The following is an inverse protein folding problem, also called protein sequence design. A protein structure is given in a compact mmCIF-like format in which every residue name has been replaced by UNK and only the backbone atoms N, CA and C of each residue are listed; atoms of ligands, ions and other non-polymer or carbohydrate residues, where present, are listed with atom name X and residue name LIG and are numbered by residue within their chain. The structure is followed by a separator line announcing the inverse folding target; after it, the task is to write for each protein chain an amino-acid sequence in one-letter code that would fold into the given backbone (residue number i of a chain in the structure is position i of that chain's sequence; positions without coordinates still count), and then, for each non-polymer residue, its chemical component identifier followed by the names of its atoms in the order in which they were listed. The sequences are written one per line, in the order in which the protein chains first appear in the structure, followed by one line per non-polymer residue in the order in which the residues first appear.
data_IF_644022698081
#
_entry.id   IF_644022698081
#
_cell.length_a   1.000
_cell.length_b   1.000
_cell.length_c   1.000
_cell.angle_alpha   90.00
_cell.angle_beta   90.00
_cell.angle_gamma   90.00
#
_symmetry.space_group_name_H-M   'P 1'
#
loop_
_entity.id
_entity.type
_entity.pdbx_description
1 polymer ?
#
# COMPACT_ATOMS: atom_id res chain seq x y z
N UNK A 1 -17.26 17.74 23.81
CA UNK A 1 -17.84 17.16 23.29
C UNK A 1 -16.57 16.21 22.75
N UNK A 2 -16.92 14.96 22.89
CA UNK A 2 -15.44 13.55 22.85
C UNK A 2 -14.92 13.68 21.76
N UNK A 3 -13.51 13.44 21.83
CA UNK A 3 -12.08 14.15 20.59
C UNK A 3 -12.47 12.79 20.31
N UNK A 4 -11.72 12.71 18.76
CA UNK A 4 -11.65 11.47 17.69
C UNK A 4 -10.58 10.13 18.84
N UNK A 5 -9.64 10.76 19.73
CA UNK A 5 -9.07 9.64 19.86
C UNK A 5 -10.17 8.59 21.31
N UNK A 6 -11.00 9.34 22.14
CA UNK A 6 -11.65 9.08 22.98
C UNK A 6 -12.70 8.09 22.12
N UNK A 7 -12.96 8.89 21.11
CA UNK A 7 -14.14 7.72 20.07
C UNK A 7 -13.63 6.53 19.71
N UNK A 8 -12.53 6.39 19.56
CA UNK A 8 -11.64 5.33 18.96
C UNK A 8 -11.36 4.38 20.09
N UNK A 9 -11.28 4.59 21.37
CA UNK A 9 -10.75 4.02 22.63
C UNK A 9 -12.26 3.53 23.17
N UNK A 10 -13.72 3.72 22.81
CA UNK A 10 -14.59 3.52 22.87
C UNK A 10 -15.17 2.27 22.23
N UNK A 11 -14.59 2.19 20.83
CA UNK A 11 -14.52 0.87 19.68
C UNK A 11 -13.41 -0.09 20.53
N UNK A 12 -13.07 -0.03 21.20
CA UNK A 12 -11.54 -1.16 21.74
C UNK A 12 -11.78 -2.80 21.45
N UNK A 13 -11.14 -3.18 21.36
CA UNK A 13 -11.39 -5.13 21.11
C UNK A 13 -9.96 -5.23 22.07
N UNK A 14 -9.92 -6.02 23.04
CA UNK A 14 -8.65 -5.77 23.49
C UNK A 14 -7.94 -7.77 23.19
N UNK A 15 -9.07 -8.43 22.78
CA UNK A 15 -8.84 -9.68 22.11
C UNK A 15 -8.31 -9.48 20.49
N UNK A 16 -8.53 -8.71 19.85
CA UNK A 16 -8.39 -8.05 18.36
C UNK A 16 -7.30 -7.24 18.86
N UNK A 17 -7.12 -6.16 19.46
CA UNK A 17 -5.99 -5.90 19.74
C UNK A 17 -4.24 -6.62 19.96
N UNK A 18 -4.57 -7.72 21.24
CA UNK A 18 -3.60 -8.62 20.75
C UNK A 18 -3.15 -9.36 19.70
N UNK A 19 -4.44 -9.74 19.41
CA UNK A 19 -3.94 -10.53 17.88
C UNK A 19 -3.26 -9.83 16.75
N UNK A 20 -4.06 -8.61 16.63
CA UNK A 20 -2.91 -7.56 15.88
C UNK A 20 -1.97 -6.98 15.35
N UNK A 21 -1.73 -7.05 17.27
CA UNK A 21 -0.21 -6.30 17.47
C UNK A 21 0.33 -7.66 16.73
N UNK A 22 0.35 -9.02 16.81
CA UNK A 22 1.30 -10.21 16.59
C UNK A 22 1.64 -9.95 14.83
N UNK A 23 0.54 -9.35 13.91
CA UNK A 23 0.58 -9.27 12.72
C UNK A 23 1.62 -7.51 12.64
N UNK A 24 1.70 -7.01 13.54
CA UNK A 24 2.81 -5.68 13.34
C UNK A 24 3.83 -5.55 14.06
N UNK A 25 4.77 -6.07 13.66
CA UNK A 25 6.31 -6.24 14.16
C UNK A 25 7.02 -5.25 14.47
N UNK A 26 6.54 -4.32 13.63
CA UNK A 26 7.25 -2.45 13.36
C UNK A 26 6.83 -1.54 14.40
N UNK A 27 5.49 -1.89 14.63
CA UNK A 27 4.73 -1.01 15.72
C UNK A 27 4.99 -0.99 16.88
N UNK A 28 4.98 -0.26 18.11
CA UNK A 28 4.69 -0.74 19.36
C UNK A 28 3.57 -0.68 19.88
N UNK A 29 3.27 -2.26 20.49
CA UNK A 29 1.87 -2.48 20.78
C UNK A 29 0.88 -1.35 21.65
N UNK A 30 1.59 -0.59 22.16
CA UNK A 30 1.25 0.56 23.23
C UNK A 30 0.23 1.70 21.91
N UNK A 31 0.69 1.45 20.67
CA UNK A 31 0.23 2.34 19.93
C UNK A 31 -1.15 1.88 19.05
N UNK A 32 -1.21 0.35 19.33
CA UNK A 32 -2.59 -0.03 18.51
C UNK A 32 -3.60 0.08 19.94
N UNK A 33 -4.43 0.70 19.54
CA UNK A 33 -6.39 0.94 20.04
C UNK A 33 -6.68 -0.67 20.09
N UNK A 34 -7.08 -1.35 19.13
CA UNK A 34 -7.71 -2.18 18.60
C UNK A 34 -8.77 -2.25 18.18
N UNK A 35 -9.43 -1.45 17.29
CA UNK A 35 -10.44 -1.30 16.90
C UNK A 35 -10.63 -2.06 15.12
N UNK A 36 -11.74 -2.76 15.27
CA UNK A 36 -12.16 -3.66 14.48
C UNK A 36 -12.22 -2.47 13.18
N UNK A 37 -11.67 -3.01 11.83
CA UNK A 37 -12.03 -2.04 10.30
C UNK A 37 -13.57 -1.95 10.31
N UNK A 38 -14.33 -2.86 9.82
CA UNK A 38 -15.82 -2.21 10.14
C UNK A 38 -16.26 -1.64 10.80
N UNK A 39 -16.28 -1.26 12.20
CA UNK A 39 -16.33 0.15 13.07
C UNK A 39 -15.51 1.27 12.74
N UNK A 40 -14.20 0.90 12.20
CA UNK A 40 -13.25 2.60 11.83
C UNK A 40 -13.95 2.61 11.21
N UNK A 41 -14.36 1.87 9.26
CA UNK A 41 -15.08 2.53 8.30
C UNK A 41 -16.40 3.12 8.07
N UNK A 42 -17.22 2.68 9.62
CA UNK A 42 -18.53 3.23 10.04
C UNK A 42 -18.33 4.60 10.56
N UNK A 43 -17.21 4.47 11.43
CA UNK A 43 -16.69 5.46 11.93
C UNK A 43 -16.56 6.97 11.16
N UNK A 44 -14.94 6.40 10.00
CA UNK A 44 -14.47 7.39 9.33
C UNK A 44 -16.10 7.99 8.28
N UNK A 45 -16.78 7.00 7.83
CA UNK A 45 -17.76 7.77 7.32
C UNK A 45 -18.53 8.60 7.90
N UNK A 46 -19.17 8.27 9.02
CA UNK A 46 -19.87 9.28 9.89
C UNK A 46 -18.86 10.86 9.90
N UNK A 47 -17.69 10.64 10.58
CA UNK A 47 -17.02 12.18 10.55
C UNK A 47 -16.43 12.70 9.36
N UNK A 48 -16.60 12.23 8.06
CA UNK A 48 -16.44 12.92 7.33
C UNK A 48 -17.13 14.26 6.83
N UNK A 49 -18.57 14.09 7.79
CA UNK A 49 -19.83 15.07 6.84
C UNK A 49 -19.28 16.06 8.13
N UNK A 50 -18.13 16.16 8.85
CA UNK A 50 -18.22 16.93 10.16
C UNK A 50 -17.37 17.64 10.10
N UNK A 51 -17.42 19.04 10.68
CA UNK A 51 -15.40 19.93 10.74
C UNK A 51 -14.71 19.82 11.34
N UNK A 52 -14.87 18.49 12.17
CA UNK A 52 -13.94 18.13 13.22
C UNK A 52 -13.07 17.15 12.00
N UNK A 53 -13.49 16.44 10.59
CA UNK A 53 -12.56 15.51 9.65
C UNK A 53 -11.36 16.38 9.81
N UNK A 54 -11.96 17.74 8.93
CA UNK A 54 -11.22 18.67 8.58
C UNK A 54 -9.71 19.09 9.00
N UNK A 55 -10.17 19.63 10.58
CA UNK A 55 -9.27 19.07 11.82
C UNK A 55 -8.09 18.12 11.90
N UNK A 56 -8.47 17.53 12.42
CA UNK A 56 -8.04 16.14 12.14
C UNK A 56 -6.97 15.64 11.47
N UNK A 57 -7.22 15.71 9.82
CA UNK A 57 -6.80 15.50 8.49
C UNK A 57 -5.38 17.12 8.74
N UNK A 58 -5.15 17.54 9.64
CA UNK A 58 -4.42 18.75 9.73
C UNK A 58 -3.29 18.22 10.79
N UNK A 59 -3.93 17.75 11.90
CA UNK A 59 -3.16 17.25 13.02
C UNK A 59 -2.03 15.68 12.85
N UNK A 60 -1.24 16.47 12.42
CA UNK A 60 0.10 15.27 12.25
C UNK A 60 1.19 15.51 13.10
N UNK A 61 1.91 14.70 13.33
CA UNK A 61 1.61 13.20 13.42
C UNK A 61 0.58 12.59 14.30
N UNK A 62 -0.04 11.43 13.81
CA UNK A 62 -0.60 10.72 14.87
C UNK A 62 -0.09 9.86 15.73
N UNK A 63 -0.54 9.46 16.86
CA UNK A 63 -0.13 8.44 18.44
C UNK A 63 -0.43 7.33 17.43
N UNK A 64 -1.53 7.14 17.48
CA UNK A 64 -2.06 5.33 17.28
C UNK A 64 -1.95 4.88 15.87
N UNK A 65 -2.11 4.02 15.74
CA UNK A 65 -2.28 2.90 14.39
C UNK A 65 -3.64 3.52 14.09
N UNK A 66 -4.50 3.17 14.52
CA UNK A 66 -6.12 3.54 14.44
C UNK A 66 -5.91 4.72 13.91
N UNK A 67 -5.71 5.73 14.41
CA UNK A 67 -5.88 7.47 14.14
C UNK A 67 -4.90 7.66 12.12
N UNK A 68 -3.65 6.59 12.07
CA UNK A 68 -3.05 6.69 10.80
C UNK A 68 -3.91 5.73 9.80
N UNK A 69 -5.41 4.84 9.84
CA UNK A 69 -5.70 4.34 9.66
C UNK A 69 -6.84 5.27 9.56
N UNK A 70 -7.61 6.06 10.22
CA UNK A 70 -8.91 6.67 10.00
C UNK A 70 -8.27 7.84 8.66
N UNK A 71 -6.96 8.38 9.15
CA UNK A 71 -6.55 9.56 8.23
C UNK A 71 -6.79 8.57 6.84
N UNK A 72 -6.25 7.49 6.37
CA UNK A 72 -6.00 7.03 5.28
C UNK A 72 -7.47 6.79 4.50
N UNK A 73 -8.76 6.26 5.64
CA UNK A 73 -10.13 6.53 5.37
C UNK A 73 -10.92 7.30 5.18
N UNK A 74 -10.27 8.72 5.79
CA UNK A 74 -10.69 10.23 5.00
C UNK A 74 -10.08 10.23 3.82
N UNK A 75 -9.20 10.70 3.72
CA UNK A 75 -8.39 10.60 2.37
C UNK A 75 -9.18 10.19 1.01
N UNK A 76 -9.22 8.32 1.52
CA UNK A 76 -9.51 7.87 0.13
C UNK A 76 -10.88 8.87 -0.58
N UNK A 77 -11.89 8.89 0.86
CA UNK A 77 -13.13 9.66 0.29
C UNK A 77 -13.15 11.02 -1.02
N UNK A 78 -11.80 11.38 -0.74
CA UNK A 78 -11.95 12.58 -1.50
C UNK A 78 -11.80 12.25 -3.13
N UNK A 79 -12.80 13.03 -4.10
CA UNK A 79 -12.99 12.73 -5.06
C UNK A 79 -12.24 13.86 -6.21
N UNK A 80 -11.45 15.22 -5.81
CA UNK A 80 -10.99 15.39 -6.65
C UNK A 80 -9.30 15.66 -6.60
N UNK A 81 -8.77 15.15 -7.47
CA UNK A 81 -7.53 14.70 -7.26
C UNK A 81 -6.46 16.18 -6.88
N UNK A 82 -7.12 17.09 -7.36
CA UNK A 82 -5.95 18.46 -7.20
C UNK A 82 -6.23 19.10 -5.41
N UNK A 83 -7.62 18.22 -4.81
CA UNK A 83 -8.08 18.36 -3.43
C UNK A 83 -7.37 17.53 -2.91
N UNK A 84 -7.11 16.73 -3.47
CA UNK A 84 -6.54 15.45 -2.07
C UNK A 84 -5.23 15.29 -2.39
N UNK A 85 -4.16 16.03 -3.26
CA UNK A 85 -2.87 15.68 -3.44
C UNK A 85 -2.02 16.22 -2.26
N UNK A 86 -2.08 17.48 -1.67
CA UNK A 86 -1.60 18.46 -0.68
C UNK A 86 -1.42 17.53 0.78
N UNK A 87 -3.17 17.42 1.28
CA UNK A 87 -3.13 16.26 2.22
C UNK A 87 -2.43 15.14 2.49
N UNK A 88 -2.51 14.52 1.20
CA UNK A 88 -1.82 12.85 0.81
C UNK A 88 -0.23 13.11 1.02
N UNK A 89 0.22 14.79 0.33
CA UNK A 89 1.96 14.41 0.52
C UNK A 89 2.32 14.81 1.80
N UNK A 90 1.26 15.31 2.54
CA UNK A 90 1.74 15.63 4.29
C UNK A 90 1.54 14.07 4.71
N UNK A 91 0.52 13.43 4.39
CA UNK A 91 0.40 12.00 5.11
C UNK A 91 1.44 10.98 4.85
N UNK A 92 1.40 11.17 3.92
CA UNK A 92 2.66 9.77 3.15
C UNK A 92 3.68 9.37 4.19
N UNK A 93 4.57 10.73 5.15
CA UNK A 93 5.71 10.78 5.42
C UNK A 93 5.26 10.01 6.57
N UNK A 94 4.37 9.81 6.97
CA UNK A 94 3.88 9.58 8.49
C UNK A 94 3.40 7.67 8.39
N UNK A 95 3.42 7.74 7.33
CA UNK A 95 3.33 5.74 7.14
C UNK A 95 4.47 5.34 7.81
N UNK A 96 4.07 4.64 8.45
CA UNK A 96 5.04 3.71 9.72
C UNK A 96 4.97 2.02 9.61
N UNK A 97 4.14 1.64 8.88
CA UNK A 97 3.16 -0.23 8.48
C UNK A 97 2.86 0.01 7.02
N UNK A 98 2.74 -1.56 6.80
CA UNK A 98 2.14 -1.90 5.75
C UNK A 98 0.95 -1.82 5.51
N UNK A 99 0.23 -2.28 6.71
CA UNK A 99 -1.04 -2.48 6.58
C UNK A 99 -2.18 -0.99 6.56
N UNK A 100 -1.65 0.11 7.56
CA UNK A 100 -2.14 1.44 6.82
C UNK A 100 -2.02 1.93 5.55
N UNK A 101 -0.56 1.49 5.03
CA UNK A 101 -0.24 1.87 3.63
C UNK A 101 -1.00 1.23 2.96
N UNK A 102 -1.28 -0.25 3.00
CA UNK A 102 -2.16 -1.07 2.05
C UNK A 102 -3.40 -0.70 1.79
N UNK A 103 -4.25 0.01 2.94
CA UNK A 103 -5.12 0.70 2.93
C UNK A 103 -5.11 1.86 2.09
N UNK A 104 -4.29 2.54 1.89
CA UNK A 104 -4.83 3.99 1.35
C UNK A 104 -5.12 3.63 -0.04
N UNK A 105 -6.16 4.02 -0.47
CA UNK A 105 -6.32 3.47 -1.64
C UNK A 105 -7.57 4.84 -3.06
N UNK A 106 -6.69 6.05 -2.90
CA UNK A 106 -7.41 6.91 -3.02
C UNK A 106 -8.72 7.03 -4.34
N UNK A 107 -9.98 6.95 -4.33
CA UNK A 107 -10.79 6.37 -5.23
C UNK A 107 -10.36 7.11 -6.43
N UNK A 108 -9.82 8.42 -6.35
CA UNK A 108 -10.13 9.71 -7.78
C UNK A 108 -9.07 9.17 -8.77
N UNK A 109 -7.77 8.58 -8.19
CA UNK A 109 -6.30 7.99 -9.28
C UNK A 109 -7.01 7.07 -10.39
N UNK A 110 -7.71 6.45 -10.12
CA UNK A 110 -8.59 5.46 -10.90
C UNK A 110 -8.73 6.39 -12.46
N UNK A 111 -9.22 7.95 -12.33
CA UNK A 111 -9.43 8.39 -13.13
C UNK A 111 -8.51 9.32 -13.33
N UNK A 112 -7.60 9.72 -12.74
CA UNK A 112 -6.30 10.55 -13.08
C UNK A 112 -4.90 9.95 -13.23
N UNK A 113 -4.97 8.86 -13.93
CA UNK A 113 -3.49 7.83 -14.10
C UNK A 113 -2.45 9.24 -14.67
N UNK A 114 -2.69 9.96 -15.85
CA UNK A 114 -1.72 10.58 -16.15
C UNK A 114 -1.49 11.73 -15.26
N UNK A 115 -2.08 12.74 -14.45
CA UNK A 115 -1.88 13.15 -13.82
C UNK A 115 -0.85 12.79 -12.31
N UNK A 116 -1.01 11.49 -11.90
CA UNK A 116 -0.46 10.46 -10.99
C UNK A 116 0.93 10.31 -11.11
N UNK A 117 1.53 10.43 -12.27
CA UNK A 117 2.84 9.35 -13.14
C UNK A 117 3.44 10.36 -12.28
N UNK A 118 3.75 11.52 -12.45
CA UNK A 118 5.01 12.50 -11.82
C UNK A 118 5.01 12.44 -10.23
N UNK A 119 3.85 12.24 -9.79
CA UNK A 119 3.98 12.13 -7.83
C UNK A 119 4.65 10.12 -8.00
N UNK A 120 4.12 9.29 -8.58
CA UNK A 120 5.06 8.32 -8.36
C UNK A 120 5.98 8.38 -8.70
N UNK A 121 6.89 9.00 -9.72
CA UNK A 121 8.13 8.97 -9.83
C UNK A 121 8.86 9.90 -8.93
N UNK A 122 8.06 10.87 -8.22
CA UNK A 122 8.65 11.51 -6.60
C UNK A 122 8.71 10.68 -5.42
N UNK A 123 7.75 9.78 -5.32
CA UNK A 123 7.76 8.73 -4.48
C UNK A 123 8.60 7.28 -4.28
N UNK A 124 8.66 6.57 -5.88
CA UNK A 124 9.75 5.78 -5.76
C UNK A 124 11.20 6.41 -5.68
N UNK A 125 11.29 7.42 -5.88
CA UNK A 125 12.33 7.82 -5.04
C UNK A 125 12.42 8.38 -4.09
N UNK A 126 11.88 7.79 -3.03
CA UNK A 126 11.48 8.54 -2.01
C UNK A 126 13.03 7.77 -0.93
N UNK A 127 13.19 8.42 0.09
CA UNK A 127 14.02 7.77 1.44
C UNK A 127 13.20 6.74 2.34
N UNK A 128 12.18 7.49 2.30
CA UNK A 128 10.89 6.65 3.06
C UNK A 128 10.45 5.34 2.81
N UNK A 129 10.97 4.49 3.36
CA UNK A 129 10.32 2.84 2.84
C UNK A 129 8.31 2.33 2.38
N UNK A 130 7.59 2.92 3.43
CA UNK A 130 6.22 3.09 3.04
C UNK A 130 5.71 4.25 2.33
N UNK A 131 6.41 5.14 2.00
CA UNK A 131 5.72 6.18 0.62
C UNK A 131 6.24 5.35 -0.97
N UNK A 132 7.77 4.71 -0.42
CA UNK A 132 7.71 4.44 -2.10
C UNK A 132 7.15 2.76 -2.19
N UNK A 133 6.53 1.75 -1.17
CA UNK A 133 5.83 1.05 -1.18
C UNK A 133 4.45 1.34 -1.95
N UNK A 134 3.72 2.86 -1.08
CA UNK A 134 3.02 3.32 -1.84
C UNK A 134 2.65 3.29 -3.33
N UNK A 135 3.81 4.08 -3.41
CA UNK A 135 4.06 4.02 -5.25
C UNK A 135 4.07 2.92 -5.84
N UNK A 136 4.71 1.79 -5.67
CA UNK A 136 4.59 0.67 -5.98
C UNK A 136 3.17 -0.13 -6.29
N UNK A 137 2.33 -0.02 -4.78
CA UNK A 137 1.09 -0.89 -4.67
C UNK A 137 0.50 -0.03 -5.71
N UNK A 138 0.56 1.62 -6.20
CA UNK A 138 -0.17 2.46 -7.16
C UNK A 138 -0.08 2.33 -8.21
N UNK A 139 0.96 2.16 -8.46
CA UNK A 139 1.66 1.61 -9.83
C UNK A 139 1.00 0.07 -10.78
N UNK A 140 1.01 -0.96 -9.33
CA UNK A 140 0.17 -2.27 -9.45
C UNK A 140 -0.57 -2.45 -9.72
N UNK A 141 -1.96 -1.05 -9.23
CA UNK A 141 -3.16 -1.22 -8.74
C UNK A 141 -3.93 -0.66 -10.45
N UNK A 142 -2.94 0.16 -10.66
CA UNK A 142 -3.86 1.09 -11.56
C UNK A 142 -3.24 0.96 -12.70
N UNK A 143 -1.98 0.60 -13.34
CA UNK A 143 -1.25 0.08 -14.67
C UNK A 143 -0.84 -1.06 -14.76
N UNK A 144 -0.87 -1.92 -14.58
CA UNK A 144 -1.11 -3.61 -14.99
C UNK A 144 -1.84 -3.60 -16.13
N UNK A 145 -3.62 -3.14 -15.97
CA UNK A 145 -4.29 -3.38 -16.77
C UNK A 145 -4.07 -2.22 -18.19
N UNK A 146 -5.40 -2.16 -18.59
CA UNK A 146 -5.50 -0.82 -19.94
C UNK A 146 -4.44 0.12 -20.15
N UNK A 147 -3.82 0.63 -19.03
CA UNK A 147 -2.81 2.17 -18.80
C UNK A 147 -0.97 1.22 -18.70
N UNK A 148 -0.92 -0.03 -18.86
CA UNK A 148 -0.08 -0.51 -19.15
C UNK A 148 1.16 0.01 -19.90
N UNK A 149 2.49 0.26 -19.79
CA UNK A 149 3.81 -0.15 -19.99
C UNK A 149 4.92 -0.29 -19.73
N UNK A 150 5.42 -0.89 -20.49
CA UNK A 150 6.65 -1.59 -20.46
C UNK A 150 7.90 -0.83 -19.50
N UNK A 151 7.73 0.26 -19.24
CA UNK A 151 8.67 1.32 -18.64
C UNK A 151 7.99 0.95 -17.09
N UNK A 152 6.64 0.66 -16.43
CA UNK A 152 6.67 0.90 -15.28
C UNK A 152 7.10 -0.74 -14.47
N UNK A 153 7.01 -1.65 -15.15
CA UNK A 153 8.19 -3.00 -13.96
C UNK A 153 9.47 -2.17 -14.17
N UNK A 154 9.99 -1.92 -15.22
CA UNK A 154 11.14 -0.92 -15.09
C UNK A 154 11.43 -0.12 -14.14
N UNK A 155 10.72 0.98 -13.77
CA UNK A 155 10.48 1.56 -12.50
C UNK A 155 10.41 1.07 -11.37
N UNK A 156 9.82 -0.04 -11.05
CA UNK A 156 9.82 -0.58 -9.87
C UNK A 156 11.10 -1.77 -9.89
N UNK A 157 11.63 -2.57 -11.24
CA UNK A 157 12.81 -3.08 -11.30
C UNK A 157 14.13 -2.00 -10.54
N UNK A 158 13.97 -1.08 -10.92
CA UNK A 158 15.34 0.03 -10.62
C UNK A 158 15.01 0.64 -8.85
N UNK A 159 14.01 0.31 -8.37
CA UNK A 159 14.05 0.44 -6.76
C UNK A 159 14.89 -0.43 -5.86
N UNK A 160 15.77 0.49 -5.28
CA UNK A 160 16.83 0.04 -4.72
C UNK A 160 16.11 -0.07 -2.78
N UNK A 161 16.31 -0.82 -2.64
CA UNK A 161 16.36 -0.73 -1.02
C UNK A 161 16.52 -2.34 -0.16
N UNK A 162 16.62 -1.91 1.07
CA UNK A 162 17.17 -3.62 1.90
C UNK A 162 15.61 -3.76 2.95
N UNK A 163 14.76 -2.42 2.78
CA UNK A 163 13.68 -2.42 3.72
C UNK A 163 13.02 -3.80 3.29
N UNK A 164 12.55 -4.65 4.18
CA UNK A 164 11.74 -6.40 3.78
C UNK A 164 10.38 -5.67 3.07
N UNK A 165 9.44 -4.79 2.97
CA UNK A 165 8.38 -4.41 3.12
C UNK A 165 8.40 -3.61 2.10
N UNK A 166 9.02 -2.73 1.62
CA UNK A 166 9.66 -2.53 -0.45
C UNK A 166 10.31 -3.64 -1.31
N UNK A 167 10.95 -4.76 -0.71
CA UNK A 167 10.82 -5.70 -1.56
C UNK A 167 9.84 -6.88 -1.65
N UNK A 168 9.50 -6.62 -0.48
CA UNK A 168 8.12 -7.46 -0.45
C UNK A 168 7.01 -7.02 -1.55
N UNK A 169 7.05 -5.70 -1.49
CA UNK A 169 6.09 -5.07 -2.68
C UNK A 169 6.15 -5.30 -3.98
N UNK A 170 7.61 -4.91 -4.17
CA UNK A 170 8.15 -5.46 -5.47
C UNK A 170 7.91 -6.72 -5.61
N UNK A 171 8.03 -7.95 -5.28
CA UNK A 171 7.84 -9.26 -5.04
C UNK A 171 6.17 -9.24 -5.32
N UNK A 172 5.32 -8.82 -4.40
CA UNK A 172 4.00 -8.65 -4.89
C UNK A 172 3.34 -7.98 -6.27
N UNK A 173 4.00 -6.88 -6.40
CA UNK A 173 3.95 -6.55 -8.16
C UNK A 173 4.32 -7.24 -9.33
N UNK A 174 5.74 -7.86 -9.36
CA UNK A 174 5.73 -8.73 -10.45
C UNK A 174 4.98 -10.05 -10.26
N UNK A 175 4.99 -10.25 -8.99
CA UNK A 175 3.85 -11.43 -9.07
C UNK A 175 2.50 -11.17 -9.80
N UNK A 176 1.56 -9.61 -9.46
CA UNK A 176 0.68 -9.85 -10.08
C UNK A 176 0.67 -9.32 -11.45
N UNK A 177 1.52 -8.92 -11.67
CA UNK A 177 1.91 -8.22 -13.26
C UNK A 177 2.19 -9.91 -14.26
N UNK A 178 2.95 -10.58 -13.62
CA UNK A 178 2.67 -11.78 -14.40
C UNK A 178 1.22 -12.22 -14.29
N UNK A 179 0.37 -12.03 -13.93
CA UNK A 179 -0.83 -13.01 -13.96
C UNK A 179 -1.60 -12.21 -14.95
N UNK A 180 -1.27 -10.79 -15.62
CA UNK A 180 -2.06 -9.73 -16.25
C UNK A 180 -1.09 -9.99 -17.46
N UNK A 181 0.51 -9.68 -17.66
CA UNK A 181 1.44 -9.64 -18.78
C UNK A 181 2.26 -10.56 -18.82
N UNK A 182 2.10 -12.18 -18.54
CA UNK A 182 2.83 -13.02 -18.53
C UNK A 182 4.43 -12.86 -19.74
N UNK A 183 4.51 -12.57 -20.65
CA UNK A 183 5.06 -12.71 -21.67
C UNK A 183 5.94 -11.11 -21.16
N UNK A 184 5.51 -9.85 -20.73
CA UNK A 184 6.41 -8.91 -20.79
C UNK A 184 7.15 -8.57 -19.63
N UNK A 185 6.65 -9.95 -18.85
CA UNK A 185 7.17 -9.64 -17.10
C UNK A 185 8.25 -10.80 -17.11
N UNK A 186 7.93 -11.94 -18.10
CA UNK A 186 9.25 -13.23 -17.79
C UNK A 186 10.65 -12.72 -18.00
N UNK A 187 10.94 -11.80 -18.73
CA UNK A 187 12.00 -11.26 -18.73
C UNK A 187 13.04 -10.60 -17.77
N UNK A 188 12.39 -10.19 -16.91
CA UNK A 188 12.58 -9.48 -15.41
C UNK A 188 12.87 -10.88 -14.29
N UNK A 189 12.26 -11.67 -14.51
CA UNK A 189 12.98 -12.82 -13.55
C UNK A 189 14.29 -13.57 -14.16
N UNK A 190 14.00 -14.06 -15.47
CA UNK A 190 15.10 -14.98 -16.06
C UNK A 190 16.60 -13.85 -16.61
N UNK A 191 16.67 -12.31 -16.05
CA UNK A 191 17.34 -11.57 -16.31
C UNK A 191 18.03 -11.36 -14.88
N UNK A 192 19.20 -10.02 -14.68
CA UNK A 192 19.30 -9.56 -13.46
C UNK A 192 18.72 -8.35 -13.10
N UNK A 193 17.94 -8.31 -13.70
CA UNK A 193 16.85 -6.90 -13.13
C UNK A 193 16.17 -6.94 -11.99
N UNK A 194 15.82 -7.93 -11.12
CA UNK A 194 15.65 -8.01 -9.60
C UNK A 194 16.84 -8.59 -8.99
N UNK A 195 16.74 -8.27 -7.41
CA UNK A 195 17.56 -9.18 -6.90
C UNK A 195 17.40 -9.89 -6.32
N UNK A 196 18.26 -11.09 -6.21
CA UNK A 196 17.90 -12.85 -5.70
C UNK A 196 16.69 -12.91 -5.27
N UNK A 197 16.96 -12.31 -3.97
CA UNK A 197 15.60 -12.06 -2.84
C UNK A 197 14.10 -11.94 -3.28
N UNK A 198 13.62 -10.37 -4.50
CA UNK A 198 12.86 -10.21 -4.95
C UNK A 198 12.65 -11.22 -5.89
N UNK A 199 13.53 -11.98 -6.63
CA UNK A 199 13.54 -12.99 -7.77
C UNK A 199 12.53 -14.07 -7.05
N UNK A 200 13.24 -14.20 -6.13
CA UNK A 200 12.78 -15.88 -5.60
C UNK A 200 11.05 -16.03 -4.81
N UNK A 201 10.98 -14.79 -4.52
CA UNK A 201 9.73 -14.32 -3.55
C UNK A 201 8.63 -13.96 -4.63
N UNK A 202 9.04 -13.20 -5.52
CA UNK A 202 8.28 -13.39 -6.73
C UNK A 202 7.70 -14.88 -7.14
N UNK A 203 8.45 -15.66 -7.70
CA UNK A 203 8.12 -16.78 -8.10
C UNK A 203 7.25 -17.54 -7.08
N UNK A 204 7.62 -17.66 -5.82
CA UNK A 204 6.67 -18.32 -4.66
C UNK A 204 5.40 -17.47 -4.81
N UNK A 205 5.26 -16.49 -4.49
CA UNK A 205 3.89 -15.45 -4.57
C UNK A 205 3.18 -15.83 -6.28
N UNK A 206 3.97 -15.93 -7.28
CA UNK A 206 2.74 -16.31 -8.17
C UNK A 206 2.58 -17.55 -8.56
N UNK A 207 3.60 -18.60 -8.18
CA UNK A 207 3.14 -19.89 -8.05
C UNK A 207 2.14 -20.39 -7.14
N UNK A 208 1.82 -19.70 -5.62
CA UNK A 208 1.15 -19.65 -5.00
C UNK A 208 -0.46 -18.92 -5.23
N UNK A 209 -0.53 -17.90 -6.39
CA UNK A 209 -1.15 -17.69 -7.04
C UNK A 209 -2.64 -18.34 -7.58
N UNK A 210 -3.52 -17.82 -7.79
CA UNK A 210 -4.54 -18.85 -8.76
C UNK A 210 -5.11 -18.03 -10.01
N UNK A 211 -4.08 -17.14 -9.79
CA UNK A 211 -4.73 -16.13 -11.12
C UNK A 211 -3.46 -16.94 -12.20
N UNK A 212 -2.28 -17.21 -11.66
CA UNK A 212 -1.52 -17.80 -12.57
C UNK A 212 -1.90 -19.51 -13.15
N UNK A 213 -2.01 -19.61 -14.77
CA UNK A 213 -1.99 -20.72 -15.18
C UNK A 213 -1.28 -22.00 -14.76
N UNK A 214 -1.35 -23.03 -14.63
CA UNK A 214 -0.57 -24.33 -14.08
C UNK A 214 0.72 -24.67 -14.94
N UNK A 215 0.81 -24.15 -16.82
CA UNK A 215 1.57 -24.31 -17.01
C UNK A 215 2.76 -23.29 -16.74
N UNK A 216 2.49 -22.35 -16.88
CA UNK A 216 3.28 -20.77 -15.97
C UNK A 216 3.72 -21.45 -14.90
N UNK A 217 2.76 -21.87 -13.80
CA UNK A 217 3.53 -22.07 -12.79
C UNK A 217 4.48 -23.34 -12.83
N UNK A 218 4.31 -24.40 -13.75
CA UNK A 218 5.75 -24.58 -14.04
C UNK A 218 6.91 -24.35 -13.88
N UNK A 219 6.96 -23.80 -15.38
CA UNK A 219 7.80 -22.68 -15.92
C UNK A 219 9.12 -21.68 -14.86
N UNK A 220 7.74 -21.15 -13.88
CA UNK A 220 8.72 -20.48 -12.97
C UNK A 220 8.50 -21.57 -11.79
N UNK A 221 8.77 -22.34 -11.23
CA UNK A 221 9.08 -23.45 -10.48
C UNK A 221 10.91 -24.02 -11.21
N UNK A 222 10.58 -23.82 -12.38
CA UNK A 222 12.15 -24.38 -12.75
C UNK A 222 12.92 -23.13 -12.39
N UNK A 223 13.02 -21.75 -12.57
CA UNK A 223 13.72 -20.68 -12.24
C UNK A 223 13.94 -20.70 -10.54
N UNK A 224 13.48 -21.64 -10.03
CA UNK A 224 13.90 -21.49 -8.71
C UNK A 224 15.15 -22.33 -8.26
N UNK A 225 16.09 -22.18 -9.28
CA UNK A 225 17.46 -23.13 -9.13
C UNK A 225 18.49 -21.90 -9.31
#
# INVERSE_FOLDING_TARGET
MQTITEALFSMQDEGYRSFHAGLMPGIDPERIIGVRMPALRRYAAALAETPQAALFLRELPHTYYEENNLHALLLMREKDFSTLMPPLERFLPELDNWATCDLLKPVCFARNTDRLLPYLDKWLADDRPYTVRFAIEMLMTHYLGAHFSPEYPRRVAAVQSEHYYVRMMQAWYFATALAFRYEEILPFLTGDALSPWVRQKTIQKAVESFRIPPQHKAELKALRR
#
